data_IF_528947790566
#
_entry.id   IF_528947790566
#
_cell.length_a   1.000
_cell.length_b   1.000
_cell.length_c   1.000
_cell.angle_alpha   90.00
_cell.angle_beta   90.00
_cell.angle_gamma   90.00
#
_symmetry.space_group_name_H-M   'P 1'
#
loop_
_entity.id
_entity.type
_entity.pdbx_description
1 polymer ?
#
# COMPACT_ATOMS: atom_id res chain seq x y z
N UNK A 1 11.09 17.41 -21.85
CA UNK A 1 10.50 15.78 -22.21
C UNK A 1 11.25 14.76 -22.85
N UNK A 2 10.92 13.93 -21.95
CA UNK A 2 11.49 13.16 -22.17
C UNK A 2 10.74 11.87 -22.81
N UNK A 3 12.05 11.20 -23.95
CA UNK A 3 10.84 9.84 -24.60
C UNK A 3 10.43 8.89 -24.27
N UNK A 4 9.66 8.43 -24.28
CA UNK A 4 8.96 6.94 -23.42
C UNK A 4 10.02 5.70 -23.54
N UNK A 5 10.93 6.04 -24.31
CA UNK A 5 12.24 4.72 -24.20
C UNK A 5 13.56 5.22 -22.63
N UNK A 6 13.26 6.59 -22.00
CA UNK A 6 13.98 6.82 -20.99
C UNK A 6 13.20 6.41 -19.50
N UNK A 7 13.70 5.59 -18.73
CA UNK A 7 13.07 5.47 -17.52
C UNK A 7 13.48 6.16 -16.59
N UNK A 8 12.88 6.16 -14.92
CA UNK A 8 13.53 7.24 -14.23
C UNK A 8 14.20 8.05 -14.12
N UNK A 9 15.72 6.59 -13.71
CA UNK A 9 16.65 7.12 -13.50
C UNK A 9 17.50 7.68 -14.51
N UNK A 10 17.13 7.30 -15.54
CA UNK A 10 17.86 8.11 -17.17
C UNK A 10 17.51 9.75 -17.20
N UNK A 11 16.23 10.01 -16.49
CA UNK A 11 15.85 11.14 -16.97
C UNK A 11 16.68 12.09 -15.88
N UNK A 12 16.72 11.73 -14.37
CA UNK A 12 17.32 11.90 -12.94
C UNK A 12 18.39 12.58 -14.00
N UNK A 13 19.39 11.43 -14.09
CA UNK A 13 20.95 11.27 -14.79
C UNK A 13 21.06 12.06 -15.74
N UNK A 14 19.80 12.58 -16.60
CA UNK A 14 20.12 13.89 -17.36
C UNK A 14 20.03 14.99 -16.92
N UNK A 15 19.10 15.03 -15.94
CA UNK A 15 18.65 16.91 -15.36
C UNK A 15 20.08 17.07 -14.52
N UNK A 16 20.59 16.03 -13.66
CA UNK A 16 21.81 15.90 -12.77
C UNK A 16 22.62 16.45 -13.84
N UNK A 17 22.92 15.77 -14.81
CA UNK A 17 24.30 16.19 -15.83
C UNK A 17 24.18 17.53 -16.00
N UNK A 18 22.76 17.86 -16.94
CA UNK A 18 23.44 18.86 -17.45
C UNK A 18 22.33 20.49 -16.51
N UNK A 19 22.10 19.82 -15.30
CA UNK A 19 22.04 20.89 -14.37
C UNK A 19 20.83 21.96 -15.18
N UNK A 20 19.94 21.09 -15.61
CA UNK A 20 18.77 21.76 -15.90
C UNK A 20 17.79 22.16 -15.16
N UNK A 21 17.54 23.94 -15.32
CA UNK A 21 16.55 25.02 -14.22
C UNK A 21 17.60 24.81 -12.94
N UNK A 22 18.63 24.74 -12.88
CA UNK A 22 19.78 25.20 -12.01
C UNK A 22 19.42 24.14 -10.61
N UNK A 23 19.06 22.97 -11.32
CA UNK A 23 18.53 21.74 -9.72
C UNK A 23 19.53 21.40 -8.72
N UNK A 24 21.07 21.37 -9.42
CA UNK A 24 22.06 21.50 -8.43
C UNK A 24 22.34 22.23 -7.44
N UNK A 25 21.66 23.49 -7.60
CA UNK A 25 21.65 24.57 -6.76
C UNK A 25 20.66 24.42 -5.90
N UNK A 26 19.54 23.81 -6.13
CA UNK A 26 18.70 23.52 -4.87
C UNK A 26 18.80 22.03 -3.63
N UNK A 27 20.23 21.17 -4.44
CA UNK A 27 20.90 20.32 -3.68
C UNK A 27 21.81 20.89 -2.93
N UNK A 28 22.03 19.89 -1.76
CA UNK A 28 23.09 20.36 -0.70
C UNK A 28 23.78 19.03 -0.38
N UNK A 29 25.21 18.85 -0.22
CA UNK A 29 26.08 17.60 0.01
C UNK A 29 25.28 17.41 1.87
N UNK A 30 25.23 15.86 1.92
CA UNK A 30 24.45 15.32 3.03
C UNK A 30 22.56 15.55 2.47
N UNK A 31 22.22 15.63 1.55
CA UNK A 31 20.75 15.82 1.53
C UNK A 31 20.20 14.35 1.27
N UNK A 32 19.15 14.03 1.16
CA UNK A 32 18.59 12.48 1.57
C UNK A 32 17.49 12.49 0.50
N UNK A 33 17.63 11.62 -0.79
CA UNK A 33 16.62 11.07 -1.98
C UNK A 33 16.01 10.47 -1.33
N UNK A 34 14.40 9.92 -1.16
CA UNK A 34 14.37 8.61 -1.25
C UNK A 34 12.92 8.86 -2.47
N UNK A 35 13.86 7.64 -2.73
CA UNK A 35 13.36 7.03 -4.59
C UNK A 35 13.02 5.13 -4.15
N UNK A 36 12.17 5.05 -5.85
CA UNK A 36 11.77 4.18 -5.71
C UNK A 36 12.99 3.19 -6.61
N UNK A 37 12.25 2.05 -6.86
CA UNK A 37 13.58 1.00 -6.99
C UNK A 37 13.53 1.44 -8.77
N UNK A 38 12.99 2.28 -9.48
CA UNK A 38 13.27 2.63 -10.66
C UNK A 38 14.78 3.87 -11.24
N UNK A 39 14.65 3.84 -9.98
CA UNK A 39 15.87 5.13 -9.77
C UNK A 39 17.25 4.58 -9.39
N UNK A 40 17.03 3.01 -9.37
CA UNK A 40 18.40 2.44 -8.70
C UNK A 40 19.57 2.46 -9.85
N UNK A 41 19.59 2.86 -11.45
CA UNK A 41 20.75 3.28 -12.15
C UNK A 41 21.28 4.74 -12.13
N UNK A 42 20.43 5.35 -10.84
CA UNK A 42 20.86 6.92 -10.92
C UNK A 42 21.79 7.15 -9.55
N UNK A 43 21.73 5.64 -8.52
CA UNK A 43 22.71 5.78 -7.32
C UNK A 43 23.42 6.50 -7.63
N UNK A 44 24.85 5.52 -8.61
CA UNK A 44 25.76 6.01 -8.27
C UNK A 44 26.15 7.81 -8.59
N UNK A 45 25.22 8.26 -9.70
CA UNK A 45 25.89 9.83 -9.67
C UNK A 45 25.48 10.80 -8.86
N UNK A 46 23.85 10.29 -7.42
CA UNK A 46 23.47 11.19 -6.32
C UNK A 46 24.93 11.19 -5.18
N UNK A 47 25.47 9.43 -5.28
CA UNK A 47 26.60 9.64 -4.73
C UNK A 47 27.95 10.14 -4.57
N UNK A 48 27.75 10.72 -6.39
CA UNK A 48 29.21 11.43 -6.44
C UNK A 48 28.87 12.85 -6.51
N UNK A 49 27.67 13.38 -6.18
CA UNK A 49 26.95 14.34 -5.94
C UNK A 49 26.88 14.41 -4.70
N UNK A 50 27.95 13.84 -3.92
CA UNK A 50 27.76 13.84 -2.05
C UNK A 50 26.05 13.74 -1.36
N UNK A 51 25.17 13.02 -2.58
CA UNK A 51 23.86 12.85 -1.87
C UNK A 51 23.39 11.50 -1.66
N UNK A 52 22.85 11.25 -0.45
CA UNK A 52 22.40 9.82 0.07
C UNK A 52 21.34 9.58 -0.55
N UNK A 53 21.32 8.62 -0.94
CA UNK A 53 19.69 8.00 -1.31
C UNK A 53 19.19 6.63 -0.65
N UNK A 54 18.33 7.16 0.03
CA UNK A 54 17.19 5.66 0.14
C UNK A 54 16.24 4.99 -0.75
N UNK A 55 16.63 3.55 -0.87
CA UNK A 55 15.73 2.99 -1.77
C UNK A 55 15.17 1.76 -0.95
N UNK A 56 14.02 0.98 -1.63
CA UNK A 56 13.43 0.23 -0.90
C UNK A 56 14.39 -1.13 -1.39
N UNK A 57 14.71 -2.35 -0.60
CA UNK A 57 15.41 -3.54 -0.74
C UNK A 57 15.24 -4.14 -2.07
N UNK A 58 15.97 -4.24 -3.04
CA UNK A 58 15.75 -5.28 -4.02
C UNK A 58 16.32 -6.47 -4.00
N UNK A 59 15.01 -8.07 -3.96
CA UNK A 59 15.80 -9.09 -4.14
C UNK A 59 17.06 -9.60 -4.90
N UNK A 60 17.69 -10.37 -4.43
CA UNK A 60 18.82 -11.11 -5.11
C UNK A 60 18.30 -12.01 -5.94
N UNK A 61 18.89 -12.12 -7.05
CA UNK A 61 18.47 -13.56 -8.09
C UNK A 61 18.52 -14.67 -7.39
N UNK A 62 17.36 -15.61 -7.73
CA UNK A 62 17.69 -16.84 -6.66
C UNK A 62 16.89 -16.88 -4.95
N UNK A 63 16.62 -15.20 -4.81
CA UNK A 63 16.03 -15.12 -3.28
C UNK A 63 14.28 -15.15 -3.12
N UNK A 64 13.66 -16.04 -2.40
CA UNK A 64 12.60 -16.21 -2.33
C UNK A 64 11.26 -14.88 -2.04
N UNK A 65 12.53 -14.25 -0.65
CA UNK A 65 11.79 -13.07 0.01
C UNK A 65 13.24 -12.53 0.68
N UNK A 66 13.10 -11.31 1.43
CA UNK A 66 14.17 -10.38 2.06
C UNK A 66 14.31 -11.12 3.36
N UNK A 67 15.32 -10.64 3.49
CA UNK A 67 15.51 -10.64 4.96
C UNK A 67 14.94 -10.07 6.27
N UNK A 68 14.53 -10.21 6.96
CA UNK A 68 13.69 -9.30 8.32
C UNK A 68 14.39 -7.74 8.29
N UNK A 69 15.59 -7.91 8.65
CA UNK A 69 16.19 -5.98 8.31
C UNK A 69 15.75 -5.18 6.87
N UNK A 70 16.50 -6.31 5.90
CA UNK A 70 16.12 -5.45 4.46
C UNK A 70 14.34 -5.25 4.57
N UNK A 71 13.76 -6.24 5.00
CA UNK A 71 12.20 -5.94 4.61
C UNK A 71 11.64 -5.10 5.58
N UNK A 72 12.42 -4.39 6.64
CA UNK A 72 11.83 -3.21 7.60
C UNK A 72 12.29 -2.19 7.08
N UNK A 73 13.55 -2.19 6.78
CA UNK A 73 14.21 -0.65 6.09
C UNK A 73 13.40 -0.65 4.90
N UNK A 74 13.15 -1.45 3.79
CA UNK A 74 12.53 -0.95 2.81
C UNK A 74 10.91 -0.65 3.38
N UNK A 75 10.46 -0.70 4.67
CA UNK A 75 9.09 -0.47 5.03
C UNK A 75 9.39 0.69 5.30
N UNK A 76 10.54 1.34 6.12
CA UNK A 76 10.68 2.54 6.05
C UNK A 76 10.80 3.76 5.40
N UNK A 77 11.34 3.47 4.58
CA UNK A 77 11.60 4.24 2.87
C UNK A 77 9.87 4.27 2.57
N UNK A 78 9.35 2.92 2.26
CA UNK A 78 7.62 2.91 1.68
C UNK A 78 7.34 3.90 2.43
N UNK A 79 7.17 4.07 3.80
CA UNK A 79 5.56 5.17 4.56
C UNK A 79 6.35 6.39 4.30
N UNK A 80 7.73 7.08 4.37
CA UNK A 80 7.51 8.30 3.83
C UNK A 80 7.17 8.43 2.32
N UNK A 81 7.63 7.49 1.13
CA UNK A 81 7.38 7.84 -0.04
C UNK A 81 5.29 8.24 -0.67
N UNK A 82 4.81 7.38 0.75
CA UNK A 82 3.26 8.06 0.35
C UNK A 82 3.03 9.23 -0.38
N UNK A 83 3.48 10.54 0.20
CA UNK A 83 3.90 11.74 0.22
C UNK A 83 3.90 12.07 -0.89
N UNK A 84 4.90 11.64 -1.86
CA UNK A 84 4.85 11.61 -3.48
C UNK A 84 3.73 10.96 -4.05
N UNK A 85 2.82 9.98 -3.91
CA UNK A 85 2.19 9.46 -4.26
C UNK A 85 0.32 10.32 -4.27
N UNK A 86 0.69 10.81 -3.02
CA UNK A 86 -0.48 11.75 -2.43
C UNK A 86 -0.73 13.23 -3.20
N UNK A 87 0.65 13.82 -3.89
CA UNK A 87 0.91 15.00 -4.43
C UNK A 87 0.85 14.40 -5.83
N UNK A 88 1.32 13.21 -6.55
CA UNK A 88 0.89 12.80 -7.65
C UNK A 88 -0.54 13.01 -7.83
N UNK A 89 -1.12 12.34 -7.14
CA UNK A 89 -3.12 12.36 -7.20
C UNK A 89 -4.07 13.14 -6.92
N UNK A 90 -3.43 14.13 -5.95
CA UNK A 90 -3.50 15.87 -6.25
C UNK A 90 -3.69 16.38 -7.65
N UNK A 91 -2.53 16.47 -8.29
CA UNK A 91 -2.10 16.82 -9.73
C UNK A 91 -3.27 15.95 -10.77
N UNK A 92 -3.39 14.67 -10.12
CA UNK A 92 -4.12 14.33 -11.51
C UNK A 92 -5.45 13.87 -11.56
N UNK A 93 -5.95 14.75 -10.13
CA UNK A 93 -7.46 15.16 -9.87
C UNK A 93 -8.11 15.86 -11.20
N UNK A 94 -6.82 16.98 -11.83
CA UNK A 94 -7.17 17.76 -12.65
C UNK A 94 -7.28 16.81 -13.86
N UNK A 95 -8.29 16.58 -14.42
CA UNK A 95 -8.60 15.23 -15.18
C UNK A 95 -7.77 15.70 -16.82
N UNK A 96 -7.64 16.83 -16.95
CA UNK A 96 -6.75 16.79 -18.16
C UNK A 96 -5.27 16.72 -17.86
N UNK A 97 -4.81 16.36 -16.77
CA UNK A 97 -3.62 15.49 -16.92
C UNK A 97 -3.62 13.92 -15.86
N UNK A 98 -5.08 13.90 -16.21
CA UNK A 98 -4.62 12.50 -16.19
C UNK A 98 -5.12 11.91 -17.40
N UNK A 99 -4.75 12.49 -18.58
CA UNK A 99 -5.08 11.49 -19.61
C UNK A 99 -3.76 12.17 -20.84
N UNK A 100 -3.63 11.31 -21.73
CA UNK A 100 -2.69 11.06 -22.65
C UNK A 100 -2.83 12.59 -23.72
N UNK A 101 -1.81 13.37 -23.33
CA UNK A 101 -1.89 14.54 -24.26
C UNK A 101 -1.92 14.32 -25.26
N UNK A 102 -2.57 15.38 -26.28
CA UNK A 102 -2.06 15.66 -27.68
C UNK A 102 -0.46 16.07 -27.74
N UNK A 103 -0.27 15.90 -28.96
CA UNK A 103 1.54 16.42 -28.96
C UNK A 103 1.43 18.04 -29.28
N UNK A 104 0.15 18.58 -29.54
CA UNK A 104 0.33 20.11 -29.93
C UNK A 104 0.54 20.90 -28.25
N UNK A 105 -0.06 20.07 -27.10
CA UNK A 105 -0.17 20.87 -25.81
C UNK A 105 0.99 20.56 -25.33
N UNK A 106 2.01 19.76 -25.95
CA UNK A 106 3.31 19.07 -25.12
C UNK A 106 4.18 20.65 -24.66
N UNK A 107 4.14 21.58 -25.62
CA UNK A 107 5.26 22.81 -25.28
C UNK A 107 4.49 23.39 -23.71
N UNK A 108 3.14 23.22 -23.68
CA UNK A 108 2.18 24.09 -22.84
C UNK A 108 2.87 23.14 -20.94
N UNK A 109 2.69 21.69 -21.07
CA UNK A 109 2.63 21.20 -20.15
C UNK A 109 3.15 21.16 -18.66
N UNK A 110 4.50 22.25 -18.64
CA UNK A 110 4.83 22.84 -17.61
C UNK A 110 3.83 24.05 -17.21
N UNK A 111 3.77 24.91 -17.84
CA UNK A 111 2.72 25.93 -17.54
C UNK A 111 1.66 24.84 -16.70
N UNK A 112 0.62 24.14 -17.33
CA UNK A 112 -0.71 23.58 -16.61
C UNK A 112 0.22 22.52 -15.20
N UNK A 113 0.89 22.18 -15.48
CA UNK A 113 1.78 21.29 -13.72
C UNK A 113 1.77 22.07 -12.79
N UNK A 114 2.27 23.54 -13.52
CA UNK A 114 2.63 25.05 -12.52
C UNK A 114 1.28 25.56 -12.03
N UNK A 115 0.76 25.83 -12.81
CA UNK A 115 -1.10 26.33 -12.44
C UNK A 115 -1.24 25.05 -11.78
N UNK A 116 -1.38 23.90 -12.09
CA UNK A 116 -2.18 23.53 -11.40
C UNK A 116 -2.47 22.78 -10.03
N UNK A 117 -0.24 23.21 -9.45
CA UNK A 117 0.12 23.09 -8.39
C UNK A 117 -0.03 24.32 -7.96
N UNK A 118 -0.05 25.41 -8.25
CA UNK A 118 -0.49 26.51 -7.69
C UNK A 118 -1.70 26.72 -6.90
N UNK A 119 -2.66 26.12 -7.57
CA UNK A 119 -4.44 26.31 -7.50
C UNK A 119 -4.37 24.91 -6.25
N UNK A 120 -3.47 23.76 -6.26
CA UNK A 120 -3.43 22.83 -5.23
C UNK A 120 -3.08 23.00 -3.85
N UNK A 121 -1.62 24.28 -4.20
CA UNK A 121 -1.29 24.61 -2.85
C UNK A 121 -1.96 25.70 -2.25
N UNK A 122 -2.92 26.51 -2.47
CA UNK A 122 -3.64 27.51 -2.33
C UNK A 122 -5.26 27.18 -1.87
N UNK A 123 -5.64 25.92 -2.51
CA UNK A 123 -6.90 25.69 -1.70
C UNK A 123 -7.22 24.08 -1.47
N UNK A 124 -6.19 23.20 -1.51
CA UNK A 124 -6.18 22.04 -0.80
C UNK A 124 -5.32 22.11 0.59
N UNK A 125 -5.90 21.25 1.65
CA UNK A 125 -5.46 21.94 2.76
C UNK A 125 -3.98 20.75 3.07
N UNK A 126 -3.00 21.31 3.78
CA UNK A 126 -1.87 19.97 3.78
C UNK A 126 -2.17 19.15 3.86
N UNK A 127 -1.03 18.27 3.19
CA UNK A 127 -0.64 16.80 3.63
C UNK A 127 -1.11 15.96 4.87
N UNK A 128 -0.36 16.83 5.79
CA UNK A 128 -0.12 16.27 7.63
C UNK A 128 -0.82 17.69 8.12
N UNK A 129 -1.76 17.77 8.88
CA UNK A 129 -2.03 18.92 9.75
C UNK A 129 -1.15 18.27 10.61
N UNK A 130 -0.97 19.75 11.59
CA UNK A 130 -0.35 20.10 12.53
C UNK A 130 -0.61 19.00 14.31
N UNK A 131 -1.67 18.62 14.04
CA UNK A 131 -2.00 18.51 14.98
C UNK A 131 -1.63 16.68 15.21
N UNK A 132 -1.11 16.08 14.23
CA UNK A 132 -0.65 14.91 13.74
C UNK A 132 0.53 14.92 14.26
N UNK A 133 1.14 15.86 14.24
CA UNK A 133 3.12 15.41 14.11
C UNK A 133 3.42 14.89 15.36
N UNK A 134 2.62 15.30 16.78
CA UNK A 134 3.11 14.37 17.85
C UNK A 134 2.86 12.76 17.48
N UNK A 135 1.87 13.01 17.05
CA UNK A 135 1.32 11.07 16.38
C UNK A 135 2.71 10.38 15.50
N UNK A 136 2.84 11.33 14.44
CA UNK A 136 3.78 10.92 13.51
C UNK A 136 4.83 10.85 13.93
N UNK A 137 5.42 11.35 14.87
CA UNK A 137 6.27 11.36 15.90
C UNK A 137 6.74 9.89 16.92
N UNK A 138 5.60 9.52 17.29
CA UNK A 138 5.25 8.30 18.30
C UNK A 138 5.56 6.97 17.19
N UNK A 139 4.79 7.11 16.33
CA UNK A 139 4.65 6.45 15.08
C UNK A 139 6.47 6.19 14.82
N UNK A 140 6.86 7.22 14.23
CA UNK A 140 8.12 7.42 13.83
C UNK A 140 9.60 6.37 14.43
N UNK A 141 9.57 6.89 15.87
CA UNK A 141 10.06 6.08 17.51
C UNK A 141 9.78 4.66 17.03
N UNK A 142 8.31 4.09 17.25
CA UNK A 142 7.72 2.86 17.04
C UNK A 142 8.81 2.10 16.26
N UNK A 143 8.56 2.55 14.74
CA UNK A 143 9.01 2.15 13.65
C UNK A 143 10.97 1.70 13.95
N UNK A 144 11.27 3.15 14.22
CA UNK A 144 12.74 2.94 14.08
C UNK A 144 13.34 1.98 15.63
N UNK A 145 12.51 1.65 16.65
CA UNK A 145 12.81 0.62 17.92
C UNK A 145 12.59 -0.98 16.68
N UNK A 146 11.36 -0.74 16.21
CA UNK A 146 11.05 -2.30 15.41
C UNK A 146 12.18 -2.46 14.20
N UNK A 147 12.67 -1.77 13.77
CA UNK A 147 13.54 -1.79 12.68
C UNK A 147 14.61 -2.54 13.30
N UNK A 148 14.92 -2.79 14.31
CA UNK A 148 16.09 -3.48 14.72
C UNK A 148 15.62 -4.69 15.19
N UNK A 149 15.06 -5.14 15.38
CA UNK A 149 14.08 -6.49 15.56
C UNK A 149 14.28 -7.67 14.47
N UNK A 150 14.89 -9.04 15.05
CA UNK A 150 14.40 -9.87 13.83
C UNK A 150 13.21 -10.49 14.51
N UNK A 151 12.46 -11.14 13.61
CA UNK A 151 11.25 -11.76 13.48
C UNK A 151 11.25 -13.08 14.10
N UNK A 152 11.05 -13.60 15.19
CA UNK A 152 11.25 -14.37 16.21
C UNK A 152 10.22 -15.16 15.51
N UNK A 153 8.95 -14.82 15.23
CA UNK A 153 8.04 -16.34 14.96
C UNK A 153 8.66 -16.68 13.03
N UNK A 154 9.23 -16.00 12.69
CA UNK A 154 10.17 -16.34 11.86
C UNK A 154 10.73 -17.45 11.86
N UNK A 155 11.88 -17.36 12.57
CA UNK A 155 13.00 -18.54 13.29
C UNK A 155 12.60 -18.99 13.62
N UNK A 156 11.41 -19.08 14.45
CA UNK A 156 10.62 -20.18 15.10
C UNK A 156 10.03 -21.46 13.64
N UNK A 157 9.25 -20.70 12.61
CA UNK A 157 8.36 -21.44 12.14
C UNK A 157 9.54 -22.52 10.83
N UNK A 158 11.16 -21.50 10.80
CA UNK A 158 11.85 -21.82 10.07
C UNK A 158 12.85 -23.36 10.99
N UNK A 159 13.17 -22.72 12.47
CA UNK A 159 13.68 -24.07 12.74
C UNK A 159 12.59 -25.41 13.34
N UNK A 160 11.40 -25.11 13.33
CA UNK A 160 10.38 -26.68 13.43
C UNK A 160 10.47 -26.73 12.06
N UNK A 161 10.42 -26.22 11.22
CA UNK A 161 9.89 -26.33 9.95
C UNK A 161 8.19 -26.63 9.19
N UNK A 162 7.59 -26.01 10.31
CA UNK A 162 6.09 -25.65 10.83
C UNK A 162 5.05 -25.39 8.91
N UNK A 163 5.95 -25.15 8.12
CA UNK A 163 5.61 -25.14 6.98
C UNK A 163 5.33 -26.27 6.21
N UNK A 164 5.85 -27.39 6.59
CA UNK A 164 6.15 -28.89 6.09
C UNK A 164 5.03 -29.57 6.81
N UNK A 165 4.87 -29.49 7.87
CA UNK A 165 4.10 -30.42 8.90
C UNK A 165 2.70 -30.06 8.92
N UNK A 166 2.04 -31.18 8.27
CA UNK A 166 0.81 -31.09 8.20
C UNK A 166 -0.21 -31.51 9.30
N UNK A 167 0.25 -32.69 9.89
CA UNK A 167 -0.51 -32.69 10.92
C UNK A 167 -0.67 -32.04 12.35
N UNK A 168 -0.06 -31.24 12.44
CA UNK A 168 -0.05 -30.27 13.81
C UNK A 168 -0.90 -29.47 13.69
N UNK A 169 -1.67 -29.26 12.24
CA UNK A 169 -2.63 -28.08 12.17
C UNK A 169 -4.05 -28.92 11.80
N UNK A 170 -5.05 -28.05 12.78
CA UNK A 170 -6.57 -28.41 12.10
C UNK A 170 -7.02 -27.12 11.93
N UNK A 171 -8.32 -27.31 11.04
CA UNK A 171 -9.19 -26.59 10.76
C UNK A 171 -9.58 -25.70 12.20
N UNK A 172 -9.16 -23.83 11.91
CA UNK A 172 -9.99 -23.50 12.75
C UNK A 172 -11.56 -23.82 13.37
N UNK A 173 -12.10 -23.81 14.34
CA UNK A 173 -13.50 -24.37 15.12
C UNK A 173 -13.93 -22.56 15.51
N UNK A 174 -15.40 -22.02 15.73
CA UNK A 174 -15.78 -21.26 15.57
C UNK A 174 -15.46 -20.43 17.24
N UNK A 175 -15.11 -21.58 18.18
CA UNK A 175 -15.00 -20.91 19.69
C UNK A 175 -13.72 -20.61 19.77
N UNK A 176 -12.75 -21.16 18.60
CA UNK A 176 -11.38 -20.53 18.65
C UNK A 176 -11.34 -19.41 17.70
N UNK A 177 -12.29 -19.09 17.13
CA UNK A 177 -12.07 -17.69 16.24
C UNK A 177 -12.59 -16.84 17.03
N UNK A 178 -13.68 -17.07 18.47
CA UNK A 178 -14.29 -16.12 19.15
C UNK A 178 -12.87 -16.01 20.05
N UNK A 179 -11.68 -17.16 20.49
CA UNK A 179 -10.70 -16.51 21.22
C UNK A 179 -9.61 -15.25 20.54
N UNK A 180 -9.55 -15.06 19.43
CA UNK A 180 -9.07 -14.43 18.76
C UNK A 180 -9.47 -12.53 19.41
N UNK A 181 -8.23 -11.84 18.90
CA UNK A 181 -8.28 -10.53 19.83
C UNK A 181 -9.59 -9.52 18.91
N UNK A 182 -10.40 -9.16 19.56
CA UNK A 182 -11.29 -7.96 18.93
C UNK A 182 -10.49 -6.60 19.13
N UNK A 183 -9.66 -6.14 17.64
CA UNK A 183 -9.04 -4.53 18.05
C UNK A 183 -10.05 -3.52 17.21
N UNK A 184 -10.10 -2.75 17.69
CA UNK A 184 -10.49 -1.68 16.93
C UNK A 184 -9.94 -0.97 15.93
N UNK A 185 -10.11 -0.14 15.01
CA UNK A 185 -9.26 0.23 13.65
C UNK A 185 -8.41 1.07 13.88
N UNK A 186 -8.47 1.72 15.01
CA UNK A 186 -6.87 2.64 15.85
C UNK A 186 -5.62 1.82 16.06
N UNK A 187 -6.22 0.09 16.80
CA UNK A 187 -5.59 -0.97 17.50
C UNK A 187 -4.91 -1.92 16.09
N UNK A 188 -6.09 -1.44 15.17
CA UNK A 188 -5.44 -2.51 13.51
C UNK A 188 -4.41 -1.17 12.66
N UNK A 189 -4.53 0.13 12.86
CA UNK A 189 -4.04 1.12 12.32
C UNK A 189 -2.60 1.20 12.97
N UNK A 190 -2.14 1.24 14.43
CA UNK A 190 -1.32 0.90 15.21
C UNK A 190 -0.41 -0.25 14.77
N UNK A 191 -1.03 -1.57 14.77
CA UNK A 191 -0.19 -2.96 14.39
C UNK A 191 0.15 -2.76 12.97
N UNK A 192 -0.42 -2.12 12.03
CA UNK A 192 0.05 -2.23 10.29
C UNK A 192 0.82 -1.11 9.86
N UNK A 193 0.60 0.07 11.44
CA UNK A 193 1.33 1.25 10.68
C UNK A 193 0.94 1.88 9.78
N UNK A 194 0.09 2.18 9.64
CA UNK A 194 -0.80 2.52 8.57
C UNK A 194 -2.35 2.34 7.80
N UNK A 195 -2.89 2.92 7.73
CA UNK A 195 -4.67 2.37 6.80
C UNK A 195 -4.55 1.85 6.08
N UNK A 196 -3.36 2.26 4.70
CA UNK A 196 -3.36 1.62 3.46
C UNK A 196 -3.86 0.02 3.37
N UNK A 197 -3.04 -0.91 3.99
CA UNK A 197 -2.96 -2.19 3.96
C UNK A 197 -4.71 -2.56 5.03
N UNK A 198 -5.31 -2.00 5.48
CA UNK A 198 -6.59 -2.70 6.25
C UNK A 198 -7.73 -1.80 4.61
N UNK A 199 -7.34 -0.43 4.55
CA UNK A 199 -8.48 -0.27 3.38
C UNK A 199 -8.48 -1.39 2.17
N UNK A 200 -7.39 -2.17 2.20
CA UNK A 200 -7.56 -3.58 1.39
C UNK A 200 -7.87 -4.65 1.91
N UNK A 201 -8.17 -4.46 3.00
CA UNK A 201 -8.24 -6.01 4.00
C UNK A 201 -9.46 -6.17 3.56
N UNK A 202 -10.54 -5.38 3.56
CA UNK A 202 -12.01 -6.49 2.81
C UNK A 202 -12.19 -6.93 1.99
N UNK A 203 -11.63 -6.17 1.21
CA UNK A 203 -11.65 -6.40 -0.30
C UNK A 203 -11.27 -7.27 -0.88
N UNK A 204 -9.50 -7.94 0.03
CA UNK A 204 -8.83 -8.58 -0.38
C UNK A 204 -9.22 -10.07 0.39
N UNK A 205 -9.81 -9.90 1.59
CA UNK A 205 -10.81 -11.48 2.09
C UNK A 205 -11.73 -11.80 1.79
N UNK A 206 -12.35 -10.82 1.21
CA UNK A 206 -14.12 -11.03 0.55
C UNK A 206 -13.45 -12.11 -0.85
N UNK A 207 -12.57 -12.10 -1.88
CA UNK A 207 -11.79 -12.43 -2.71
C UNK A 207 -11.45 -14.03 -2.50
N UNK A 208 -11.03 -14.18 -1.06
CA UNK A 208 -10.39 -15.68 -0.66
C UNK A 208 -12.00 -16.28 0.33
N UNK A 209 -12.72 -15.54 0.76
CA UNK A 209 -14.31 -15.86 1.79
C UNK A 209 -14.88 -17.24 1.30
N UNK A 210 -15.08 -16.25 -0.15
CA UNK A 210 -16.11 -17.52 -1.07
C UNK A 210 -15.72 -18.64 -1.57
N UNK A 211 -14.85 -18.88 -0.63
CA UNK A 211 -14.06 -20.41 -0.61
C UNK A 211 -12.53 -21.08 -0.54
N UNK A 212 -11.97 -20.39 -0.07
CA UNK A 212 -10.51 -20.75 -0.49
C UNK A 212 -9.70 -19.72 0.91
N UNK A 213 -9.44 -19.53 1.91
CA UNK A 213 -9.59 -19.22 2.93
C UNK A 213 -9.04 -20.38 3.95
N UNK A 214 -7.92 -20.91 3.94
CA UNK A 214 -7.84 -21.94 4.95
C UNK A 214 -7.09 -21.50 6.38
N UNK A 215 -8.06 -21.35 7.02
CA UNK A 215 -7.23 -20.72 7.86
C UNK A 215 -7.09 -22.37 9.28
N UNK A 216 -6.00 -22.27 9.79
CA UNK A 216 -5.70 -23.52 10.53
C UNK A 216 -4.99 -22.99 12.05
N UNK A 217 -5.21 -23.75 13.12
CA UNK A 217 -4.74 -23.25 14.27
C UNK A 217 -3.78 -24.60 14.51
N UNK A 218 -2.88 -24.64 15.26
CA UNK A 218 -1.81 -25.47 16.00
C UNK A 218 -2.45 -26.33 16.86
N UNK A 219 -2.58 -27.41 16.43
CA UNK A 219 -2.88 -28.91 17.62
C UNK A 219 -2.51 -28.64 19.22
N UNK A 220 -1.50 -28.07 19.44
CA UNK A 220 -0.59 -28.01 20.75
C UNK A 220 -1.35 -26.96 21.26
N UNK A 221 -1.08 -25.45 20.46
CA UNK A 221 -0.44 -24.12 20.74
C UNK A 221 -1.93 -23.23 20.11
N UNK A 222 -3.26 -23.14 21.21
CA UNK A 222 -4.12 -22.78 20.19
C UNK A 222 -3.82 -21.65 20.13
N UNK A 223 -3.00 -20.24 20.41
CA UNK A 223 -2.31 -18.84 20.11
C UNK A 223 -1.74 -19.08 18.51
N UNK A 224 -1.55 -20.02 18.00
CA UNK A 224 -0.56 -19.73 16.74
C UNK A 224 -1.61 -19.97 15.73
N UNK A 225 -2.06 -19.18 14.82
CA UNK A 225 -3.37 -19.55 13.91
C UNK A 225 -1.90 -19.64 12.01
N UNK A 226 -2.09 -20.23 11.11
CA UNK A 226 -1.84 -20.46 10.25
C UNK A 226 -2.70 -20.42 9.49
N UNK A 227 -2.93 -19.85 7.92
CA UNK A 227 -3.37 -19.70 7.02
C UNK A 227 -2.85 -19.49 6.06
N UNK A 228 -3.68 -19.75 4.80
CA UNK A 228 -2.53 -19.81 3.31
C UNK A 228 -3.55 -18.96 2.13
N UNK A 229 -3.04 -17.87 1.73
CA UNK A 229 -4.07 -17.00 0.53
C UNK A 229 -3.06 -16.84 -0.53
N UNK A 230 -3.72 -16.38 -1.47
CA UNK A 230 -3.33 -16.61 -3.04
C UNK A 230 -2.52 -14.92 -2.84
N UNK A 231 -1.52 -14.43 -3.85
CA UNK A 231 -0.96 -13.83 -4.07
C UNK A 231 -1.23 -12.37 -4.50
N UNK A 232 -1.81 -11.21 -4.47
CA UNK A 232 -2.44 -9.97 -5.12
C UNK A 232 -1.84 -10.23 -6.80
N UNK A 233 -0.80 -10.06 -6.33
CA UNK A 233 -0.15 -9.46 -8.07
C UNK A 233 0.22 -10.50 -8.92
N UNK A 234 -0.21 -12.07 -8.34
CA UNK A 234 0.13 -12.96 -9.08
C UNK A 234 -0.87 -14.16 -8.53
N UNK A 235 -1.72 -14.38 -9.39
CA UNK A 235 -2.84 -15.40 -9.16
C UNK A 235 -2.57 -17.06 -8.89
N UNK A 236 -1.55 -17.15 -9.44
CA UNK A 236 -1.16 -19.04 -9.50
C UNK A 236 -0.16 -18.67 -8.55
N UNK A 237 0.21 -18.10 -7.39
CA UNK A 237 1.12 -17.89 -6.00
C UNK A 237 0.04 -17.69 -4.73
N UNK A 238 0.66 -18.77 -3.86
CA UNK A 238 -0.02 -18.45 -2.63
C UNK A 238 1.36 -18.92 -1.49
N UNK A 239 0.59 -18.10 -0.45
CA UNK A 239 1.51 -17.71 0.30
C UNK A 239 1.09 -18.44 2.01
N UNK A 240 2.21 -19.26 2.72
CA UNK A 240 1.87 -19.63 3.80
C UNK A 240 2.19 -18.26 4.64
N UNK A 241 0.94 -17.75 5.74
CA UNK A 241 1.41 -17.03 6.97
C UNK A 241 1.02 -17.49 8.25
N UNK A 242 1.80 -16.73 9.26
CA UNK A 242 1.57 -17.71 10.82
C UNK A 242 1.39 -16.27 11.43
N UNK A 243 0.15 -16.52 12.75
CA UNK A 243 -0.09 -15.51 13.72
C UNK A 243 -0.22 -15.91 14.54
N UNK A 244 0.78 -15.42 15.78
CA UNK A 244 0.77 -15.56 17.46
C UNK A 244 -0.12 -14.22 17.75
N UNK A 245 -1.28 -15.08 18.77
CA UNK A 245 -1.79 -14.21 19.28
C UNK A 245 -1.99 -14.56 20.93
N UNK A 246 -2.52 -13.85 21.96
CA UNK A 246 -3.31 -13.66 23.32
C UNK A 246 -4.58 -13.85 22.85
N UNK A 247 -5.28 -13.23 24.12
CA UNK A 247 -6.89 -13.32 24.03
C UNK A 247 -7.12 -11.67 23.68
N UNK A 248 -5.92 -10.92 24.03
CA UNK A 248 -5.96 -9.56 24.32
C UNK A 248 -5.29 -8.40 23.26
N UNK A 249 -4.30 -9.48 22.52
CA UNK A 249 -3.42 -8.56 21.20
C UNK A 249 -2.97 -9.68 20.40
N UNK A 250 -2.30 -9.11 19.15
CA UNK A 250 -1.59 -9.79 18.09
C UNK A 250 -0.05 -9.40 18.12
N UNK A 251 0.70 -10.79 19.07
CA UNK A 251 2.42 -10.62 19.98
C UNK A 251 2.88 -10.64 18.38
N UNK A 252 2.70 -11.51 17.62
CA UNK A 252 3.53 -11.70 16.28
C UNK A 252 3.12 -12.34 14.92
N UNK A 253 4.06 -11.64 13.95
CA UNK A 253 3.56 -12.29 12.89
C UNK A 253 4.92 -12.37 11.88
N UNK A 254 3.96 -13.97 10.87
CA UNK A 254 5.16 -14.40 9.77
C UNK A 254 4.66 -14.53 8.64
N UNK A 255 4.96 -14.38 7.04
CA UNK A 255 4.40 -14.84 6.19
C UNK A 255 5.50 -14.98 5.00
N UNK A 256 5.18 -15.91 4.07
CA UNK A 256 6.48 -16.28 3.33
C UNK A 256 6.33 -15.15 2.19
N UNK A 257 5.60 -14.46 1.87
CA UNK A 257 5.40 -13.49 1.04
C UNK A 257 6.98 -12.94 0.74
N UNK A 258 7.10 -11.91 -0.30
CA UNK A 258 8.77 -11.03 -0.62
C UNK A 258 8.91 -10.50 0.80
N UNK A 259 7.74 -9.29 1.28
CA UNK A 259 8.17 -8.66 2.21
C UNK A 259 7.56 -8.86 3.56
N UNK A 260 7.25 -10.28 3.96
CA UNK A 260 6.44 -10.87 4.95
C UNK A 260 7.16 -11.24 5.84
N UNK A 261 8.96 -11.15 5.75
CA UNK A 261 9.57 -11.36 7.34
C UNK A 261 9.25 -10.01 7.87
N UNK A 262 9.10 -9.19 7.93
CA UNK A 262 8.93 -7.69 8.35
C UNK A 262 8.20 -7.58 9.56
N UNK A 263 8.81 -7.36 10.65
CA UNK A 263 8.03 -6.42 12.28
C UNK A 263 7.78 -5.41 12.18
N UNK A 264 8.28 -4.20 11.19
CA UNK A 264 7.83 -2.79 11.15
C UNK A 264 6.16 -2.88 10.41
N UNK A 265 5.56 -2.91 11.18
CA UNK A 265 3.86 -2.98 10.43
C UNK A 265 4.22 -4.46 9.71
N UNK A 266 2.59 -4.71 8.97
CA UNK A 266 2.36 -6.12 8.17
C UNK A 266 2.55 -5.99 6.76
N UNK A 267 2.40 -7.06 6.32
CA UNK A 267 2.09 -7.37 4.87
C UNK A 267 0.48 -7.12 4.24
N UNK A 268 0.24 -7.23 3.23
CA UNK A 268 -1.60 -6.94 2.79
C UNK A 268 -1.88 -8.27 3.39
N UNK A 269 -1.03 -9.47 3.46
CA UNK A 269 -1.94 -11.14 3.65
C UNK A 269 -2.02 -11.04 4.98
N UNK A 270 -0.96 -10.64 5.81
CA UNK A 270 -1.54 -10.80 7.71
C UNK A 270 -2.46 -9.90 7.64
N UNK A 271 -2.00 -8.61 7.23
CA UNK A 271 -2.95 -7.54 7.69
C UNK A 271 -4.63 -7.99 7.18
N UNK A 272 -4.68 -8.74 5.94
CA UNK A 272 -6.11 -9.02 5.59
C UNK A 272 -6.13 -9.99 6.74
N UNK A 273 -5.80 -11.14 6.96
CA UNK A 273 -6.66 -12.21 8.12
C UNK A 273 -6.86 -11.92 9.71
N UNK A 274 -5.30 -10.68 9.87
CA UNK A 274 -5.96 -9.86 11.18
C UNK A 274 -6.81 -9.14 11.48
N UNK A 275 -7.65 -8.86 10.37
CA UNK A 275 -8.75 -7.50 9.83
C UNK A 275 -9.74 -8.32 9.83
N UNK A 276 -9.88 -9.65 9.62
CA UNK A 276 -10.86 -10.78 9.12
C UNK A 276 -11.77 -11.25 10.69
N UNK A 277 -10.27 -11.51 11.28
CA UNK A 277 -10.13 -12.53 12.42
C UNK A 277 -10.79 -11.40 13.40
N UNK A 278 -10.32 -10.51 13.76
CA UNK A 278 -10.67 -9.38 14.88
C UNK A 278 -11.88 -8.19 14.44
N UNK A 279 -12.13 -8.12 13.30
CA UNK A 279 -13.12 -7.15 12.94
C UNK A 279 -14.45 -7.66 12.14
N UNK A 280 -13.41 -7.83 10.56
CA UNK A 280 -14.38 -8.54 9.57
C UNK A 280 -15.65 -9.23 9.62
N UNK A 281 -15.52 -10.35 10.30
CA UNK A 281 -16.10 -11.06 10.64
C UNK A 281 -17.45 -10.95 11.74
N UNK A 282 -17.14 -10.02 12.09
CA UNK A 282 -18.67 -9.08 13.44
C UNK A 282 -19.15 -8.07 12.11
N UNK A 283 -18.67 -7.85 10.77
CA UNK A 283 -19.42 -6.79 10.45
C UNK A 283 -20.49 -7.90 9.36
N UNK A 284 -21.66 -7.03 9.16
CA UNK A 284 -22.78 -8.18 8.59
C UNK A 284 -22.24 -8.23 6.78
N UNK A 285 -22.30 -9.22 6.38
CA UNK A 285 -21.75 -10.03 5.09
C UNK A 285 -22.56 -8.98 4.07
N UNK A 286 -23.57 -8.19 4.12
CA UNK A 286 -23.41 -6.79 2.81
C UNK A 286 -22.52 -6.10 2.84
N UNK A 287 -21.96 -5.46 4.24
CA UNK A 287 -20.86 -4.61 4.15
C UNK A 287 -19.37 -5.03 4.05
N UNK A 288 -18.98 -6.36 3.66
CA UNK A 288 -18.00 -6.61 3.14
C UNK A 288 -17.71 -6.96 1.82
N UNK A 289 -17.04 -5.98 1.33
CA UNK A 289 -16.70 -6.09 -0.27
C UNK A 289 -16.97 -4.92 -0.46
N UNK A 290 -16.81 -4.87 -2.36
CA UNK A 290 -17.21 -4.00 -3.23
C UNK A 290 -18.71 -3.89 -3.18
N UNK A 291 -19.67 -2.80 -3.09
CA UNK A 291 -20.66 -2.70 -3.69
C UNK A 291 -21.32 -3.47 -4.35
N UNK A 292 -22.56 -4.43 -4.06
CA UNK A 292 -22.97 -4.93 -4.77
C UNK A 292 -23.65 -3.65 -5.80
N UNK A 293 -23.27 -3.33 -7.10
CA UNK A 293 -23.73 -2.29 -7.96
C UNK A 293 -24.75 -3.16 -8.52
N UNK A 294 -24.95 -3.89 -9.05
CA UNK A 294 -26.25 -4.24 -9.28
C UNK A 294 -27.81 -3.95 -8.43
N UNK A 295 -27.76 -3.46 -7.71
CA UNK A 295 -28.81 -3.36 -6.45
C UNK A 295 -28.90 -1.67 -7.21
N UNK A 296 -27.91 -0.86 -7.57
CA UNK A 296 -28.16 0.41 -7.56
C UNK A 296 -28.22 0.50 -9.24
N UNK A 297 -27.68 -0.01 -9.92
CA UNK A 297 -28.27 -0.10 -11.60
C UNK A 297 -29.81 -0.10 -11.76
N UNK A 298 -30.12 0.84 -12.36
CA UNK A 298 -31.83 0.72 -13.20
C UNK A 298 -31.66 0.27 -14.62
N UNK A 299 -32.52 -0.41 -15.07
CA UNK A 299 -31.89 -0.96 -16.57
C UNK A 299 -32.66 0.38 -17.05
N UNK A 300 -31.96 0.47 -17.85
CA UNK A 300 -32.18 1.67 -19.26
C UNK A 300 -33.82 1.71 -19.79
N UNK A 301 -33.98 0.01 -20.13
CA UNK A 301 -34.99 -0.01 -20.62
C UNK A 301 -36.29 0.30 -20.03
N UNK A 302 -36.20 0.65 -18.66
CA UNK A 302 -36.85 0.95 -17.55
C UNK A 302 -37.17 2.50 -17.38
N UNK A 303 -36.53 3.22 -17.82
CA UNK A 303 -36.40 4.46 -18.00
C UNK A 303 -37.18 5.30 -18.93
N UNK A 304 -38.41 5.87 -18.23
CA UNK A 304 -39.25 6.64 -19.37
C UNK A 304 -38.56 7.39 -19.93
N UNK A 305 -38.19 7.96 -21.26
CA UNK A 305 -38.13 8.87 -21.62
C UNK A 305 -39.37 10.03 -21.79
N UNK A 306 -39.59 10.26 -20.91
CA UNK A 306 -41.14 11.82 -21.19
C UNK A 306 -40.52 12.37 -22.33
N UNK A 307 -40.81 12.28 -23.73
CA UNK A 307 -40.78 13.13 -24.77
C UNK A 307 -41.75 14.34 -24.69
N UNK A 308 -41.60 15.50 -23.71
CA UNK A 308 -42.06 16.54 -22.97
C UNK A 308 -41.07 17.67 -23.53
N UNK A 309 -40.58 17.44 -24.81
CA UNK A 309 -39.61 18.63 -25.32
C UNK A 309 -40.65 19.19 -26.46
N UNK A 310 -41.67 19.79 -26.56
CA UNK A 310 -42.46 20.70 -27.10
C UNK A 310 -41.78 22.00 -27.54
N UNK A 311 -41.43 22.05 -28.65
CA UNK A 311 -41.12 23.30 -29.02
C UNK A 311 -41.05 24.85 -28.21
N UNK A 312 -39.86 25.14 -28.60
CA UNK A 312 -40.18 26.91 -28.16
C UNK A 312 -39.54 27.02 -29.63
N UNK A 313 -40.39 27.60 -30.23
CA UNK A 313 -40.27 28.76 -31.44
C UNK A 313 -39.38 29.65 -31.22
N UNK A 314 -37.62 29.93 -32.28
CA UNK A 314 -37.03 30.75 -32.57
C UNK A 314 -38.16 32.31 -32.70
N UNK A 315 -37.69 33.15 -32.10
CA UNK A 315 -38.24 34.25 -32.27
C UNK A 315 -37.29 35.44 -31.95
N UNK A 316 -35.98 35.17 -33.21
CA UNK A 316 -35.14 37.09 -33.43
C UNK A 316 -35.62 37.78 -32.50
N UNK A 317 -34.57 38.59 -32.02
CA UNK A 317 -34.87 39.79 -32.08
C UNK A 317 -33.37 40.70 -31.50
N UNK A 318 -32.43 40.91 -32.74
CA UNK A 318 -31.41 41.84 -32.31
C UNK A 318 -30.10 41.69 -31.57
#
# INVERSE_FOLDING_TARGET
MSDGKNNDAAILNHMLKTNIDDIRGLLREGDVFVVDRGFRDALPLLKDLGINAEMPAIMQKGEKQLTTGEANASRLVTKIRWVVESANARIKRFKYLDHVMPNSQLPFIGDFVRIVCAISNKYFPPLSSPDQVEQDELIAQKMLQQNEKENELKMLVEEKGLARKKTIWRPIEDCEVQGFPRLSDEQLSELTLGVYQLRLSSSYMQEHTTGNCDIKVHVHEQSLISAKLQSRYTSSRRYMLWIRHSEDMVESWYCQCKTGSRVVGMCSHIAAVVWFLSAGRYQQKESLGVRDWGKYLSDASAIRIDDSSSSESDSEVF
#
